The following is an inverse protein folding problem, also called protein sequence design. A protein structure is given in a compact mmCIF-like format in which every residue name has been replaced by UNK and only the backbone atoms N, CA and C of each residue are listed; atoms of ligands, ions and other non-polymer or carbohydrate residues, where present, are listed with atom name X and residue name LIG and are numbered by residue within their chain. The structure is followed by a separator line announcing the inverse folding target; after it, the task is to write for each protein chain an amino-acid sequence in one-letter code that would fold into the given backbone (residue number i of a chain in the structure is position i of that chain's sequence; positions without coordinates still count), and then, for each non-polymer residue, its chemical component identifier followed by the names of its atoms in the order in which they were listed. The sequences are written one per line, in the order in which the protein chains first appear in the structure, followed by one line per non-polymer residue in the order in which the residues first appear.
data_IF_004641142265
#
_entry.id   IF_004641142265
#
_cell.length_a   1.000
_cell.length_b   1.000
_cell.length_c   1.000
_cell.angle_alpha   90.00
_cell.angle_beta   90.00
_cell.angle_gamma   90.00
#
_symmetry.space_group_name_H-M   'P 1'
#
loop_
_entity.id
_entity.type
_entity.pdbx_description
1 polymer ?
#
# COMPACT_ATOMS: atom_id res chain seq x y z
N UNK A 1 -6.38 5.01 22.52
CA UNK A 1 -6.65 3.37 21.89
C UNK A 1 -7.53 3.21 21.44
N UNK A 2 -7.13 2.39 20.33
CA UNK A 2 -8.25 2.04 19.30
C UNK A 2 -9.21 1.18 19.49
N UNK A 3 -10.56 0.95 19.86
CA UNK A 3 -11.50 0.60 20.32
C UNK A 3 -11.63 -0.65 19.05
N UNK A 4 -11.56 -1.89 19.23
CA UNK A 4 -12.20 -3.10 18.80
C UNK A 4 -13.71 -2.37 18.07
N UNK A 5 -13.83 -2.46 16.77
CA UNK A 5 -15.21 -2.52 16.75
C UNK A 5 -16.05 -3.93 16.22
N UNK A 6 -16.70 -4.32 17.09
CA UNK A 6 -17.82 -5.58 16.80
C UNK A 6 -18.63 -4.80 15.24
N UNK A 7 -18.25 -5.43 13.87
CA UNK A 7 -19.35 -5.04 12.78
C UNK A 7 -20.85 -5.47 12.70
N UNK A 8 -20.67 -7.16 13.61
CA UNK A 8 -21.67 -7.89 13.56
C UNK A 8 -21.22 -8.75 14.31
N UNK A 9 -22.17 -9.70 14.42
CA UNK A 9 -22.05 -11.38 15.15
C UNK A 9 -20.93 -11.85 14.59
N UNK A 10 -20.68 -11.51 13.37
CA UNK A 10 -20.44 -12.17 12.08
C UNK A 10 -18.76 -12.24 11.75
N UNK A 11 -18.11 -11.17 12.02
CA UNK A 11 -16.45 -10.83 11.78
C UNK A 11 -15.86 -9.85 12.94
N UNK A 12 -14.17 -10.17 12.79
CA UNK A 12 -13.74 -9.54 14.10
C UNK A 12 -12.82 -8.33 13.55
N UNK A 13 -12.24 -7.54 13.28
CA UNK A 13 -11.10 -6.52 12.66
C UNK A 13 -10.26 -6.30 13.95
N UNK A 14 -8.99 -6.82 14.01
CA UNK A 14 -8.34 -6.91 14.24
C UNK A 14 -7.74 -5.11 15.18
N UNK A 15 -7.45 -4.72 15.74
CA UNK A 15 -6.82 -3.57 16.73
C UNK A 15 -5.93 -2.91 15.70
N UNK A 16 -4.67 -3.57 15.43
CA UNK A 16 -3.71 -3.45 14.46
C UNK A 16 -4.20 -2.87 13.45
N UNK A 17 -4.83 -3.36 12.36
CA UNK A 17 -5.86 -2.36 11.53
C UNK A 17 -6.12 -0.90 11.91
N UNK A 18 -6.95 -0.74 13.04
CA UNK A 18 -7.15 0.51 12.99
C UNK A 18 -5.95 1.47 13.90
N UNK A 19 -4.84 0.73 14.44
CA UNK A 19 -3.80 1.31 14.93
C UNK A 19 -3.19 1.91 13.47
N UNK A 20 -2.72 1.29 12.39
CA UNK A 20 -2.50 1.77 11.43
C UNK A 20 -3.38 2.27 10.53
N UNK A 21 -4.48 2.34 10.34
CA UNK A 21 -5.26 2.99 9.42
C UNK A 21 -5.29 4.64 10.26
N UNK A 22 -5.33 4.68 11.52
CA UNK A 22 -5.10 6.05 11.77
C UNK A 22 -3.73 6.54 11.80
N UNK A 23 -2.58 5.91 11.56
CA UNK A 23 -0.89 6.61 11.10
C UNK A 23 -1.02 7.08 10.14
N UNK A 24 -1.91 5.96 8.67
CA UNK A 24 -2.15 6.18 7.42
C UNK A 24 -2.82 7.43 7.12
N UNK A 25 -3.74 7.68 7.98
CA UNK A 25 -4.80 8.91 7.66
C UNK A 25 -4.03 10.02 8.30
N UNK A 26 -3.61 10.11 9.56
CA UNK A 26 -2.74 11.34 9.88
C UNK A 26 -1.61 11.42 8.66
N UNK A 27 -0.80 11.06 8.38
CA UNK A 27 0.13 10.72 6.71
C UNK A 27 -0.63 11.41 5.63
N UNK A 28 -1.55 10.95 5.34
CA UNK A 28 -2.59 11.64 4.18
C UNK A 28 -2.87 13.03 4.40
N UNK A 29 -3.38 13.54 5.54
CA UNK A 29 -3.87 14.64 5.41
C UNK A 29 -2.48 15.69 5.47
N UNK A 30 -1.48 15.27 5.89
CA UNK A 30 -0.05 15.94 5.97
C UNK A 30 0.61 15.86 4.39
N UNK A 31 0.84 15.02 3.62
CA UNK A 31 1.11 14.64 2.22
C UNK A 31 0.60 14.40 1.03
N UNK A 32 -0.87 14.32 1.40
CA UNK A 32 -1.62 14.13 0.04
C UNK A 32 -2.39 12.51 0.47
N UNK A 33 -2.94 12.26 -1.03
CA UNK A 33 -3.05 10.95 -1.28
C UNK A 33 -2.46 10.26 -1.80
N UNK A 34 -1.99 8.78 -1.18
CA UNK A 34 -1.54 7.93 -1.55
C UNK A 34 -2.01 6.82 -1.38
N UNK A 35 -2.09 5.70 -2.35
CA UNK A 35 -1.83 4.34 -2.14
C UNK A 35 -1.05 3.41 -0.99
N UNK A 36 -1.26 2.58 -0.40
CA UNK A 36 -1.10 1.39 0.27
C UNK A 36 -0.84 -0.07 0.09
N UNK A 37 0.30 -0.58 0.27
CA UNK A 37 0.51 -2.30 0.23
C UNK A 37 0.48 -2.71 1.59
N UNK A 38 -0.67 -3.71 1.24
CA UNK A 38 -0.57 -4.27 3.23
C UNK A 38 -0.22 -5.88 2.68
N UNK A 39 0.87 -6.53 3.74
CA UNK A 39 1.06 -7.42 3.75
C UNK A 39 1.65 -8.05 5.22
N UNK A 40 1.59 -9.64 5.33
CA UNK A 40 0.66 -10.71 4.84
C UNK A 40 -0.39 -10.04 4.50
N UNK A 41 -1.56 -10.78 3.53
CA UNK A 41 -2.75 -10.87 3.50
C UNK A 41 -3.42 -12.04 3.66
N UNK A 42 -4.54 -12.16 3.64
CA UNK A 42 -4.88 -13.44 4.43
C UNK A 42 -6.09 -13.53 3.87
N UNK A 43 -5.97 -14.80 2.51
CA UNK A 43 -7.04 -15.33 1.66
C UNK A 43 -8.64 -16.40 1.87
N UNK A 44 -8.02 -16.58 3.27
CA UNK A 44 -8.72 -17.87 4.02
C UNK A 44 -9.93 -17.47 4.79
N UNK A 45 -9.48 -16.45 5.56
CA UNK A 45 -10.12 -15.45 6.54
C UNK A 45 -10.22 -14.11 5.85
N UNK A 46 -11.29 -14.18 5.51
CA UNK A 46 -11.82 -12.73 4.60
C UNK A 46 -11.87 -11.61 5.61
N UNK A 47 -11.86 -11.69 6.89
CA UNK A 47 -11.84 -10.40 8.10
C UNK A 47 -10.86 -9.52 7.75
N UNK A 48 -9.71 -9.86 6.68
CA UNK A 48 -8.66 -8.84 6.89
C UNK A 48 -9.06 -7.84 5.58
N UNK A 49 -8.91 -8.94 4.58
CA UNK A 49 -9.79 -8.03 3.39
C UNK A 49 -10.87 -7.11 3.54
N UNK A 50 -12.14 -7.76 4.67
CA UNK A 50 -13.09 -7.07 4.83
C UNK A 50 -12.94 -5.96 5.78
N UNK A 51 -11.90 -5.98 6.47
CA UNK A 51 -11.31 -4.93 7.58
C UNK A 51 -10.52 -3.63 6.66
N UNK A 52 -9.93 -4.16 5.72
CA UNK A 52 -9.13 -3.17 4.96
C UNK A 52 -10.11 -2.51 4.07
N UNK A 53 -10.95 -2.80 3.67
CA UNK A 53 -12.05 -2.71 2.91
C UNK A 53 -12.36 -1.03 3.77
N UNK A 54 -12.75 -1.22 4.98
CA UNK A 54 -13.19 -0.33 6.12
C UNK A 54 -11.97 0.75 6.33
N UNK A 55 -10.97 -0.05 6.88
CA UNK A 55 -9.64 0.80 7.67
C UNK A 55 -9.06 1.83 6.04
N UNK A 56 -8.78 1.25 5.24
CA UNK A 56 -7.87 1.78 4.21
C UNK A 56 -8.57 1.89 2.51
N UNK A 57 -9.61 2.81 1.85
CA UNK A 57 -10.15 2.46 0.96
C UNK A 57 -9.00 3.34 0.15
N UNK A 58 -7.61 3.28 0.38
CA UNK A 58 -6.50 3.50 -1.13
C UNK A 58 -5.78 2.43 -0.80
N UNK A 59 -6.25 1.47 -0.59
CA UNK A 59 -5.60 0.14 -0.87
C UNK A 59 -4.66 -0.41 -2.33
N UNK A 60 -3.74 -0.79 -2.56
CA UNK A 60 -2.82 -1.01 -3.65
C UNK A 60 -3.43 -3.08 -3.91
N UNK A 61 -3.60 -3.57 -3.12
CA UNK A 61 -4.43 -5.12 -2.76
C UNK A 61 -5.37 -4.82 -3.76
N UNK A 62 -5.41 -5.75 -4.81
CA UNK A 62 -6.98 -5.83 -5.81
C UNK A 62 -8.63 -6.40 -5.38
N UNK A 63 -9.62 -5.77 -4.87
CA UNK A 63 -10.52 -6.21 -3.97
C UNK A 63 -10.74 -8.11 -4.75
N UNK A 64 -11.42 -8.79 -3.90
CA UNK A 64 -11.97 -9.93 -4.46
C UNK A 64 -12.30 -10.01 -5.92
N UNK A 65 -12.49 -10.86 -5.99
CA UNK A 65 -13.41 -11.04 -7.57
C UNK A 65 -13.01 -10.02 -8.88
N UNK A 66 -11.66 -9.08 -8.34
CA UNK A 66 -11.44 -8.05 -9.10
C UNK A 66 -11.53 -9.23 -10.83
N UNK A 67 -10.43 -9.80 -11.01
CA UNK A 67 -10.51 -10.45 -12.24
C UNK A 67 -11.82 -11.45 -13.14
N UNK A 68 -13.11 -11.03 -11.85
CA UNK A 68 -14.11 -11.24 -12.66
C UNK A 68 -14.63 -10.04 -13.52
N UNK A 69 -14.40 -8.85 -12.65
CA UNK A 69 -14.78 -7.57 -13.20
C UNK A 69 -13.95 -7.14 -13.83
N UNK A 70 -12.71 -7.73 -14.94
CA UNK A 70 -11.94 -7.30 -15.48
C UNK A 70 -11.30 -5.89 -15.03
N UNK A 71 -10.64 -5.69 -14.18
CA UNK A 71 -10.65 -4.88 -13.25
C UNK A 71 -9.24 -3.83 -14.49
N UNK A 72 -9.07 -2.69 -14.59
CA UNK A 72 -7.67 -2.83 -15.70
C UNK A 72 -6.25 -2.46 -14.58
N UNK A 73 -5.42 -3.27 -15.08
CA UNK A 73 -4.30 -3.40 -14.17
C UNK A 73 -4.12 -4.70 -13.17
N UNK A 74 -5.12 -5.23 -13.13
CA UNK A 74 -4.62 -6.86 -12.59
C UNK A 74 -3.41 -7.64 -13.07
N UNK A 75 -2.39 -7.52 -14.14
CA UNK A 75 -1.65 -7.96 -14.65
C UNK A 75 -0.10 -7.16 -14.25
N UNK A 76 -0.42 -6.29 -14.01
CA UNK A 76 0.20 -5.00 -13.33
C UNK A 76 0.42 -4.81 -11.50
N UNK A 77 -0.63 -5.44 -11.22
CA UNK A 77 -0.42 -5.66 -10.07
C UNK A 77 -0.13 -7.23 -9.50
N UNK A 78 -0.57 -8.01 -10.00
CA UNK A 78 0.41 -9.79 -10.29
C UNK A 78 1.55 -9.66 -10.25
N UNK A 79 2.39 -9.13 -11.20
CA UNK A 79 3.31 -8.49 -12.00
C UNK A 79 3.89 -8.29 -10.68
N UNK A 80 3.92 -6.74 -9.83
CA UNK A 80 4.25 -6.18 -8.70
C UNK A 80 4.24 -7.34 -7.64
N UNK A 81 3.28 -7.76 -7.41
CA UNK A 81 3.45 -8.60 -5.90
C UNK A 81 3.95 -9.72 -6.28
N UNK A 82 4.17 -10.54 -7.37
CA UNK A 82 4.82 -11.64 -7.70
C UNK A 82 6.63 -11.30 -7.67
N UNK A 83 6.60 -10.08 -8.25
CA UNK A 83 7.85 -9.40 -7.85
C UNK A 83 8.67 -9.14 -6.41
N UNK A 84 8.05 -8.54 -5.44
CA UNK A 84 7.60 -8.68 -4.41
C UNK A 84 8.31 -9.92 -3.82
N UNK A 85 6.63 -10.84 -3.74
CA UNK A 85 7.12 -12.37 -3.30
C UNK A 85 7.99 -13.52 -3.56
N UNK A 86 8.44 -13.29 -4.52
CA UNK A 86 9.80 -13.97 -5.18
C UNK A 86 11.16 -13.30 -5.15
N UNK A 87 11.30 -12.21 -4.28
CA UNK A 87 12.18 -11.58 -4.13
C UNK A 87 12.73 -11.51 -5.03
N UNK A 88 12.37 -11.20 -6.50
CA UNK A 88 12.95 -11.03 -7.79
C UNK A 88 13.90 -9.38 -8.05
N UNK A 89 13.39 -8.76 -7.00
CA UNK A 89 13.76 -7.51 -7.14
C UNK A 89 14.69 -6.63 -5.86
N UNK A 90 15.24 -6.24 -5.99
CA UNK A 90 16.02 -5.13 -4.81
C UNK A 90 15.55 -3.91 -4.91
N UNK A 91 14.63 -3.24 -5.95
CA UNK A 91 13.80 -2.30 -5.87
C UNK A 91 12.59 -2.19 -6.31
N UNK A 92 11.75 -2.76 -5.04
CA UNK A 92 10.45 -2.96 -5.33
C UNK A 92 9.53 -1.85 -5.27
N UNK A 93 10.15 -0.37 -4.77
CA UNK A 93 9.61 1.11 -4.14
C UNK A 93 9.40 1.15 -5.89
N UNK A 94 10.24 0.88 -7.02
CA UNK A 94 10.38 1.41 -8.14
C UNK A 94 9.22 0.95 -8.93
N UNK A 95 8.65 -0.21 -8.35
CA UNK A 95 7.72 -0.81 -9.08
C UNK A 95 6.35 -0.44 -8.82
N UNK A 96 6.43 -0.20 -7.38
CA UNK A 96 5.13 0.42 -6.83
C UNK A 96 4.99 2.01 -7.29
N UNK A 97 6.01 2.87 -7.07
CA UNK A 97 5.70 4.07 -7.61
C UNK A 97 4.25 4.91 -8.91
N UNK A 98 4.88 3.47 -9.86
CA UNK A 98 3.39 3.51 -10.68
C UNK A 98 1.84 3.10 -10.37
N UNK A 99 1.90 2.84 -9.22
CA UNK A 99 1.11 2.02 -8.51
C UNK A 99 0.58 3.32 -7.37
N UNK A 100 0.77 4.79 -7.86
CA UNK A 100 0.83 5.76 -6.43
C UNK A 100 0.53 5.06 -5.23
N UNK A 101 2.11 4.58 -4.59
CA UNK A 101 2.09 3.52 -3.38
C UNK A 101 3.32 3.90 -2.55
N UNK A 102 2.93 4.67 -1.90
CA UNK A 102 3.82 5.59 -0.56
C UNK A 102 4.28 4.48 0.53
N UNK A 103 3.30 3.87 1.18
CA UNK A 103 3.81 2.67 2.17
C UNK A 103 3.45 1.74 2.12
N UNK A 104 4.30 0.42 2.29
CA UNK A 104 3.64 -0.73 2.55
C UNK A 104 3.85 -0.98 4.20
N UNK A 105 2.85 -1.87 4.63
CA UNK A 105 1.88 -1.80 6.04
C UNK A 105 2.46 -3.69 6.19
N UNK A 106 3.62 -4.32 6.99
CA UNK A 106 3.94 -5.40 7.74
C UNK A 106 2.87 -5.67 8.77
N UNK A 107 1.19 -6.17 8.88
CA UNK A 107 0.58 -6.59 10.35
C UNK A 107 1.97 -8.05 10.36
N UNK A 108 2.29 -7.57 11.76
CA UNK A 108 3.00 -8.54 12.55
C UNK A 108 2.20 -9.10 13.46
N UNK A 109 1.08 -8.95 13.60
CA UNK A 109 -0.34 -9.96 14.34
C UNK A 109 -1.11 -10.74 13.35
N UNK A 110 -0.65 -11.04 12.08
CA UNK A 110 -1.11 -11.77 11.38
C UNK A 110 -0.96 -13.37 11.58
N UNK A 111 -2.00 -13.98 11.65
CA UNK A 111 -1.26 -15.64 12.14
C UNK A 111 -1.60 -16.27 10.60
N UNK A 112 -0.70 -15.84 9.35
CA UNK A 112 -0.37 -16.46 8.43
C UNK A 112 0.92 -16.89 8.96
N UNK A 113 1.18 -18.05 7.82
CA UNK A 113 2.47 -19.08 8.37
C UNK A 113 3.24 -19.39 7.19
N UNK A 114 4.04 -20.21 7.15
CA UNK A 114 4.91 -20.47 5.75
C UNK A 114 5.70 -19.47 5.23
N UNK A 115 6.74 -19.60 4.06
CA UNK A 115 7.22 -18.94 2.87
C UNK A 115 6.82 -18.05 2.60
N UNK A 116 7.20 -16.85 2.04
CA UNK A 116 6.18 -16.12 1.68
C UNK A 116 6.02 -16.38 -0.16
N UNK A 117 4.49 -16.05 -0.30
CA UNK A 117 4.10 -16.66 -1.64
C UNK A 117 2.78 -15.83 -1.81
N UNK A 118 2.68 -15.67 -3.19
CA UNK A 118 1.81 -14.75 -4.24
C UNK A 118 0.84 -15.90 -4.69
N UNK A 119 -0.57 -16.33 -3.94
CA UNK A 119 -1.49 -17.09 -3.55
C UNK A 119 -2.53 -16.49 -4.67
N UNK A 120 -3.25 -16.79 -5.83
CA UNK A 120 -4.49 -16.85 -6.56
C UNK A 120 -5.42 -17.50 -5.88
N UNK A 121 -6.39 -16.78 -5.68
CA UNK A 121 -7.85 -16.72 -5.39
C UNK A 121 -8.88 -16.28 -5.48
N UNK A 122 -10.08 -16.80 -5.67
CA UNK A 122 -11.43 -15.55 -6.01
C UNK A 122 -11.19 -14.96 -7.13
N UNK A 123 -10.22 -15.10 -8.40
CA UNK A 123 -9.99 -14.27 -9.71
C UNK A 123 -9.57 -13.36 -8.83
N UNK A 124 -8.48 -13.41 -7.64
CA UNK A 124 -7.67 -12.04 -7.28
C UNK A 124 -5.96 -12.72 -6.62
N UNK A 125 -4.77 -12.09 -6.27
CA UNK A 125 -3.73 -12.17 -5.93
C UNK A 125 -3.46 -11.82 -4.41
N UNK A 126 -3.13 -12.54 -3.44
CA UNK A 126 -2.88 -11.98 -2.18
C UNK A 126 -1.42 -13.00 -1.75
N UNK A 127 -0.28 -11.69 -1.35
CA UNK A 127 0.46 -11.83 -0.70
C UNK A 127 0.48 -12.51 0.99
N UNK A 128 0.79 -13.62 0.37
CA UNK A 128 0.51 -14.50 2.00
C UNK A 128 1.85 -15.00 2.51
N UNK A 129 2.07 -15.35 3.76
CA UNK A 129 3.38 -15.94 4.50
C UNK A 129 3.15 -15.47 5.70
N UNK A 130 4.54 -15.83 6.25
CA UNK A 130 4.87 -15.54 7.73
C UNK A 130 5.12 -14.00 7.74
N UNK A 131 4.90 -12.79 8.54
CA UNK A 131 5.03 -11.92 8.28
C UNK A 131 6.65 -11.45 8.41
N UNK A 132 7.53 -12.31 9.03
CA UNK A 132 9.16 -12.43 9.39
C UNK A 132 9.48 -12.39 7.80
N UNK A 133 9.14 -12.87 7.49
CA UNK A 133 9.79 -13.54 6.10
C UNK A 133 9.37 -12.15 5.10
N UNK A 134 8.34 -11.41 5.42
CA UNK A 134 8.23 -10.06 4.22
C UNK A 134 8.66 -9.03 4.93
N UNK A 135 9.32 -9.13 6.27
CA UNK A 135 10.44 -8.20 7.22
C UNK A 135 12.02 -8.30 6.38
N UNK A 136 11.97 -9.39 6.01
CA UNK A 136 13.31 -10.38 5.51
C UNK A 136 13.41 -9.74 4.34
N UNK A 137 12.63 -9.21 3.76
CA UNK A 137 12.52 -9.09 1.80
C UNK A 137 12.37 -7.87 2.16
N UNK A 138 11.34 -6.89 2.90
CA UNK A 138 11.64 -5.42 2.87
C UNK A 138 13.04 -5.08 3.49
N UNK A 139 13.65 -5.26 4.03
CA UNK A 139 14.80 -5.31 4.91
C UNK A 139 15.92 -4.78 3.55
N UNK A 140 15.57 -5.94 2.68
CA UNK A 140 16.90 -5.35 1.62
C UNK A 140 16.99 -4.93 0.56
N UNK A 141 15.49 -3.93 0.67
CA UNK A 141 15.13 -3.40 -0.40
C UNK A 141 15.86 -2.03 -0.47
N UNK A 142 16.67 -1.67 -1.86
CA UNK A 142 17.43 -0.47 -1.57
C UNK A 142 16.74 0.88 -2.41
N UNK A 143 15.43 0.73 -2.36
CA UNK A 143 14.35 2.21 -2.50
C UNK A 143 13.20 2.41 -1.32
N UNK A 144 13.38 0.84 -0.56
CA UNK A 144 12.48 1.73 0.85
C UNK A 144 13.06 2.30 2.21
N UNK A 145 12.28 2.36 3.40
CA UNK A 145 12.94 3.14 4.04
C UNK A 145 11.77 2.65 5.51
N UNK A 146 12.49 2.36 6.81
CA UNK A 146 11.47 2.08 7.38
C UNK A 146 10.98 3.49 8.17
N UNK A 147 9.92 3.59 8.16
CA UNK A 147 9.46 5.07 8.77
C UNK A 147 8.29 4.87 9.99
N UNK A 148 7.93 3.53 10.35
CA UNK A 148 7.61 3.17 11.97
C UNK A 148 7.43 1.82 11.94
N UNK A 149 7.85 1.66 13.10
CA UNK A 149 8.09 -0.31 13.70
C UNK A 149 7.17 0.32 15.10
N UNK A 150 5.87 -1.01 15.40
CA UNK A 150 5.88 -1.27 16.97
C UNK A 150 5.60 -2.71 17.10
N UNK A 151 5.01 -3.50 18.15
CA UNK A 151 5.32 -4.59 18.19
C UNK A 151 3.50 -5.11 17.50
N UNK A 152 2.73 -4.30 16.83
CA UNK A 152 1.98 -4.88 16.15
C UNK A 152 1.85 -4.62 14.55
N UNK A 153 2.60 -3.91 13.88
CA UNK A 153 2.93 -3.51 12.80
C UNK A 153 3.93 -2.84 12.19
N UNK A 154 4.81 -3.02 10.99
CA UNK A 154 5.70 -2.26 10.50
C UNK A 154 5.64 -1.48 9.29
N UNK A 155 5.49 -0.21 8.68
CA UNK A 155 5.94 0.69 7.72
C UNK A 155 6.82 1.32 7.23
N UNK A 156 7.18 0.74 6.01
CA UNK A 156 8.33 0.84 5.25
C UNK A 156 7.45 1.76 4.03
N UNK A 157 8.34 3.12 4.02
CA UNK A 157 8.33 4.13 3.35
C UNK A 157 9.19 3.99 1.61
N UNK A 158 8.20 4.26 1.06
CA UNK A 158 8.70 4.41 -0.64
C UNK A 158 9.33 5.44 -1.04
N UNK A 159 10.74 5.34 -1.16
CA UNK A 159 11.42 6.62 -1.49
C UNK A 159 11.30 6.73 -3.16
N UNK A 160 11.18 6.27 -3.98
CA UNK A 160 10.75 6.48 -5.54
C UNK A 160 9.28 6.88 -5.42
N UNK A 161 8.67 7.35 -4.15
CA UNK A 161 7.34 7.83 -4.36
C UNK A 161 7.51 9.31 -4.51
N UNK A 162 7.10 9.80 -5.90
CA UNK A 162 7.23 11.59 -5.75
C UNK A 162 5.31 11.80 -6.14
N UNK A 163 5.30 12.75 -5.31
CA UNK A 163 4.17 13.58 -5.07
C UNK A 163 3.55 14.18 -6.45
N UNK A 164 2.92 13.93 -7.47
CA UNK A 164 2.66 14.10 -8.57
C UNK A 164 1.61 15.65 -8.51
N UNK A 165 1.26 16.01 -7.84
CA UNK A 165 0.40 17.20 -7.35
C UNK A 165 1.59 18.35 -7.31
N UNK A 166 3.02 18.56 -6.71
CA UNK A 166 4.14 19.85 -7.66
C UNK A 166 4.17 20.16 -8.76
N UNK A 167 3.85 19.60 -10.39
CA UNK A 167 4.01 19.56 -10.97
C UNK A 167 3.21 20.67 -11.46
N UNK A 168 1.69 21.63 -10.75
CA UNK A 168 1.13 22.29 -11.46
C UNK A 168 1.52 23.92 -10.84
N UNK A 169 2.02 23.46 -9.90
CA UNK A 169 2.34 25.14 -9.14
C UNK A 169 3.84 25.48 -10.18
N UNK A 170 4.67 24.81 -10.41
CA UNK A 170 5.80 25.33 -10.87
C UNK A 170 5.83 25.87 -12.53
N UNK A 171 4.96 25.46 -13.46
CA UNK A 171 4.54 25.85 -14.46
C UNK A 171 3.55 27.11 -14.72
N UNK A 172 2.73 27.30 -14.32
CA UNK A 172 1.70 28.39 -13.68
C UNK A 172 2.43 29.71 -13.54
N UNK A 173 3.67 29.63 -12.91
CA UNK A 173 4.65 31.07 -12.05
C UNK A 173 5.44 31.26 -13.34
N UNK A 174 5.86 30.35 -14.77
CA UNK A 174 6.64 30.39 -15.38
C UNK A 174 5.65 31.03 -17.27
N UNK A 175 4.79 31.01 -17.15
CA UNK A 175 3.69 31.65 -18.16
C UNK A 175 3.16 32.76 -17.59
N UNK A 176 2.99 33.12 -16.10
CA UNK A 176 2.54 34.73 -15.88
C UNK A 176 3.70 35.74 -15.78
N UNK A 177 5.22 35.25 -16.13
CA UNK A 177 6.37 36.65 -16.05
C UNK A 177 6.48 36.22 -17.77
N UNK A 178 6.12 35.19 -18.30
CA UNK A 178 6.53 35.92 -19.98
C UNK A 178 5.50 36.49 -20.17
N UNK A 179 4.33 37.09 -20.19
CA UNK A 179 3.11 37.61 -20.31
C UNK A 179 3.14 38.91 -19.73
N UNK A 180 4.05 39.39 -18.88
CA UNK A 180 4.51 40.72 -18.28
C UNK A 180 5.28 41.18 -19.13
N UNK A 181 6.25 40.78 -19.79
CA UNK A 181 7.55 41.08 -20.33
C UNK A 181 6.99 41.92 -21.57
N UNK A 182 5.39 41.29 -22.13
CA UNK A 182 5.48 41.60 -23.59
C UNK A 182 4.28 42.79 -23.62
N UNK A 183 4.09 43.66 -22.43
CA UNK A 183 2.77 44.60 -22.56
C UNK A 183 3.88 46.05 -22.11
N UNK A 184 5.55 45.85 -22.18
CA UNK A 184 5.93 47.28 -21.71
C UNK A 184 6.95 47.58 -22.87
N UNK A 185 6.47 47.56 -23.93
CA UNK A 185 7.13 47.88 -25.21
C UNK A 185 5.95 47.90 -26.50
#
# INVERSE_FOLDING_TARGET
MGRSKKYSDLYFIPDVYYKAGNWLDEHRKKEGPFRTLWVPLDPVNLGTEKGLRWIDTHKFNPPQWAGLYHLPNLNYVESVLNSLCGNHTDRIGALLVHGNVKYIVVNLRSLQKGPVSLVGMHNSFYPTGDPKGFLEILNQQRDLKLAFSDSDFVVYENKEFILQHRIGENEINVTSTKQQKKRNH
#
